data_IF_994060097982
#
_entry.id   IF_994060097982
#
_cell.length_a   1.000
_cell.length_b   1.000
_cell.length_c   1.000
_cell.angle_alpha   90.00
_cell.angle_beta   90.00
_cell.angle_gamma   90.00
#
_symmetry.space_group_name_H-M   'P 1'
#
loop_
_entity.id
_entity.type
_entity.pdbx_description
1 polymer ?
#
# COMPACT_ATOMS: atom_id res chain seq x y z
N UNK A 1 7.28 36.38 -40.17
CA UNK A 1 9.34 35.53 -39.37
C UNK A 1 7.99 35.44 -37.71
N UNK A 2 6.69 35.21 -37.58
CA UNK A 2 5.90 35.16 -36.69
C UNK A 2 5.68 33.32 -36.58
N UNK A 3 5.69 32.32 -37.54
CA UNK A 3 5.38 30.94 -37.78
C UNK A 3 6.20 30.27 -37.39
N UNK A 4 6.92 30.64 -37.38
CA UNK A 4 8.93 29.61 -37.16
C UNK A 4 9.33 29.32 -35.78
N UNK A 5 8.78 30.59 -34.59
CA UNK A 5 8.96 30.33 -33.26
C UNK A 5 8.32 29.08 -32.40
N UNK A 6 7.16 28.75 -32.75
CA UNK A 6 5.69 28.20 -32.54
C UNK A 6 6.43 26.29 -32.43
N UNK A 7 7.27 26.27 -33.57
CA UNK A 7 7.70 24.79 -33.57
C UNK A 7 8.13 24.33 -32.49
N UNK A 8 9.09 25.35 -31.64
CA UNK A 8 10.75 25.10 -31.27
C UNK A 8 10.02 24.99 -29.86
N UNK A 9 9.40 25.01 -29.40
CA UNK A 9 8.85 25.63 -27.81
C UNK A 9 7.63 24.48 -27.97
N UNK A 10 7.71 23.49 -27.71
CA UNK A 10 6.41 22.13 -27.68
C UNK A 10 5.36 22.57 -26.04
N UNK A 11 4.92 23.47 -26.47
CA UNK A 11 3.66 23.84 -25.07
C UNK A 11 2.84 22.89 -25.84
N UNK A 12 2.70 21.75 -25.83
CA UNK A 12 1.86 21.11 -25.97
C UNK A 12 0.62 21.32 -25.06
N UNK A 13 -0.43 22.02 -25.17
CA UNK A 13 -1.47 22.28 -24.54
C UNK A 13 -1.55 21.48 -22.90
N UNK A 14 -2.20 21.82 -21.79
CA UNK A 14 -2.25 21.14 -20.43
C UNK A 14 -3.97 20.59 -20.98
N UNK A 15 -4.74 20.52 -21.57
CA UNK A 15 -6.01 19.77 -22.07
C UNK A 15 -5.98 18.74 -21.92
N UNK A 16 -4.68 18.13 -22.85
CA UNK A 16 -3.77 17.00 -23.02
C UNK A 16 -3.29 15.73 -21.76
N UNK A 17 -3.29 16.86 -20.41
CA UNK A 17 -2.71 16.58 -19.56
C UNK A 17 -3.82 15.62 -18.39
N UNK A 18 -5.08 16.60 -18.44
CA UNK A 18 -5.97 16.78 -17.90
C UNK A 18 -6.75 15.48 -18.54
N UNK A 19 -7.03 15.25 -19.61
CA UNK A 19 -7.35 13.91 -20.07
C UNK A 19 -6.60 12.64 -20.50
N UNK A 20 -4.93 13.06 -20.20
CA UNK A 20 -4.68 11.56 -19.49
C UNK A 20 -4.65 11.63 -18.10
N UNK A 21 -4.84 12.22 -17.23
CA UNK A 21 -4.94 12.37 -16.09
C UNK A 21 -6.24 11.22 -15.36
N UNK A 22 -8.22 11.93 -16.54
CA UNK A 22 -8.66 11.40 -16.35
C UNK A 22 -8.78 9.99 -16.99
N UNK A 23 -7.72 9.33 -18.15
CA UNK A 23 -7.66 8.37 -18.49
C UNK A 23 -7.17 7.47 -17.37
N UNK A 24 -5.87 8.12 -16.79
CA UNK A 24 -5.43 7.11 -16.39
C UNK A 24 -5.84 6.82 -14.34
N UNK A 25 -6.87 7.86 -14.14
CA UNK A 25 -7.73 8.05 -13.24
C UNK A 25 -9.09 7.22 -13.31
N UNK A 26 -9.47 6.99 -14.11
CA UNK A 26 -10.85 6.02 -14.84
C UNK A 26 -9.80 4.53 -14.94
N UNK A 27 -8.81 4.18 -15.47
CA UNK A 27 -8.07 3.35 -15.58
C UNK A 27 -7.66 2.52 -14.00
N UNK A 28 -7.25 3.66 -13.41
CA UNK A 28 -6.95 3.30 -11.56
C UNK A 28 -8.04 3.00 -10.89
N UNK A 29 -9.14 3.38 -11.33
CA UNK A 29 -10.94 3.09 -10.57
C UNK A 29 -11.65 2.00 -11.31
N UNK A 30 -11.41 1.81 -12.52
CA UNK A 30 -11.91 0.89 -13.65
C UNK A 30 -12.53 -0.59 -11.92
N UNK A 31 -13.10 -1.14 -12.42
CA UNK A 31 -13.73 -1.93 -11.43
C UNK A 31 -12.64 -3.22 -11.76
N UNK A 32 -11.82 -4.15 -11.05
CA UNK A 32 -11.90 -5.56 -11.02
C UNK A 32 -11.75 -6.18 -10.45
N UNK A 33 -12.49 -7.65 -10.52
CA UNK A 33 -12.95 -8.50 -9.44
C UNK A 33 -12.05 -8.51 -8.47
N UNK A 34 -10.78 -8.04 -8.56
CA UNK A 34 -9.83 -8.66 -7.28
C UNK A 34 -9.95 -6.84 -6.59
N UNK A 35 -9.74 -5.80 -7.23
CA UNK A 35 -10.34 -4.39 -6.78
C UNK A 35 -11.48 -4.01 -6.03
N UNK A 36 -12.49 -5.19 -6.07
CA UNK A 36 -13.75 -5.22 -5.38
C UNK A 36 -13.62 -6.19 -4.18
N UNK A 37 -12.89 -7.13 -4.53
CA UNK A 37 -12.68 -8.28 -3.65
C UNK A 37 -12.21 -7.47 -2.13
N UNK A 38 -10.70 -6.85 -2.90
CA UNK A 38 -9.98 -6.21 -1.75
C UNK A 38 -10.38 -5.16 -1.00
N UNK A 39 -11.42 -4.40 -1.96
CA UNK A 39 -12.26 -3.25 -0.65
C UNK A 39 -13.15 -3.98 0.07
N UNK A 40 -14.10 -4.90 -0.19
CA UNK A 40 -15.14 -5.57 0.71
C UNK A 40 -14.38 -6.46 1.86
N UNK A 41 -13.15 -7.08 1.34
CA UNK A 41 -12.10 -7.18 2.54
C UNK A 41 -11.94 -6.32 3.31
N UNK A 42 -11.32 -5.30 3.17
CA UNK A 42 -10.92 -4.20 3.84
C UNK A 42 -12.53 -3.76 4.97
N UNK A 43 -12.99 -3.18 4.05
CA UNK A 43 -14.47 -2.61 4.41
C UNK A 43 -15.13 -3.97 5.21
N UNK A 44 -15.13 -5.34 5.71
CA UNK A 44 -15.55 -5.99 6.16
C UNK A 44 -14.49 -5.80 8.01
N UNK A 45 -13.48 -5.93 7.85
CA UNK A 45 -12.70 -6.30 8.74
C UNK A 45 -12.84 -4.55 9.23
N UNK A 46 -12.70 -3.79 8.98
CA UNK A 46 -12.86 -2.13 8.84
C UNK A 46 -14.25 -2.03 9.90
N UNK A 47 -15.33 -2.84 9.39
CA UNK A 47 -17.02 -2.68 10.15
C UNK A 47 -16.63 -3.43 11.35
N UNK A 48 -16.15 -4.91 11.16
CA UNK A 48 -16.29 -6.17 12.44
C UNK A 48 -15.19 -4.85 13.54
N UNK A 49 -13.95 -4.44 13.20
CA UNK A 49 -13.27 -3.95 14.24
C UNK A 49 -13.89 -2.89 14.81
N UNK A 50 -14.59 -1.71 14.54
CA UNK A 50 -15.31 -0.66 14.66
C UNK A 50 -16.40 -1.00 15.54
N UNK A 51 -16.87 -2.09 15.04
CA UNK A 51 -18.09 -2.80 15.77
C UNK A 51 -17.41 -3.60 16.74
N UNK A 52 -16.79 -3.97 17.57
CA UNK A 52 -16.08 -4.78 18.21
C UNK A 52 -15.67 -3.32 19.16
N UNK A 53 -14.77 -2.40 18.95
CA UNK A 53 -14.64 -1.21 19.68
C UNK A 53 -15.85 -0.41 20.04
N UNK A 54 -17.04 -0.05 19.45
CA UNK A 54 -18.08 0.47 19.87
C UNK A 54 -18.55 -0.66 20.97
N UNK A 55 -18.94 -1.81 20.48
CA UNK A 55 -19.53 -2.57 21.81
C UNK A 55 -18.66 -2.99 22.83
N UNK A 56 -17.54 -2.84 22.85
CA UNK A 56 -16.28 -2.78 24.27
C UNK A 56 -16.53 -1.17 24.65
N UNK A 57 -17.41 -0.28 24.32
CA UNK A 57 -17.28 0.68 24.74
C UNK A 57 -15.48 1.78 24.66
N UNK A 58 -15.21 1.08 24.10
CA UNK A 58 -13.46 1.72 23.66
C UNK A 58 -13.60 2.92 22.98
N UNK A 59 -13.40 4.26 23.44
CA UNK A 59 -13.63 5.56 23.44
C UNK A 59 -12.75 5.95 23.00
N UNK A 60 -12.27 5.50 21.61
CA UNK A 60 -11.45 6.02 21.00
C UNK A 60 -11.09 5.80 19.50
N UNK A 61 -10.54 6.28 18.30
CA UNK A 61 -10.68 6.33 17.28
C UNK A 61 -9.70 5.85 16.65
N UNK A 62 -8.60 5.54 17.38
CA UNK A 62 -6.93 4.59 17.18
C UNK A 62 -7.21 3.53 16.34
N UNK A 63 -8.52 2.38 16.93
CA UNK A 63 -8.77 1.55 16.78
C UNK A 63 -9.13 0.91 14.73
N UNK A 64 -9.73 1.82 14.55
CA UNK A 64 -10.37 2.01 13.34
C UNK A 64 -8.82 2.55 12.46
N UNK A 65 -8.00 3.58 12.82
CA UNK A 65 -7.17 4.08 12.05
C UNK A 65 -5.95 3.06 11.99
N UNK A 66 -5.75 2.24 12.84
CA UNK A 66 -4.60 1.12 12.31
C UNK A 66 -5.07 0.04 11.61
N UNK A 67 -6.67 -0.24 11.65
CA UNK A 67 -7.08 -1.53 10.47
C UNK A 67 -7.10 -0.78 9.18
N UNK A 68 -7.68 0.77 9.17
CA UNK A 68 -7.29 0.93 8.24
C UNK A 68 -6.00 1.59 7.21
N UNK A 69 -4.72 1.71 7.95
CA UNK A 69 -3.54 1.66 7.49
C UNK A 69 -2.69 0.31 7.66
N UNK A 70 -2.92 -0.44 8.13
CA UNK A 70 -2.44 -1.83 8.09
C UNK A 70 -3.49 -3.21 7.33
N UNK A 71 -4.69 -2.86 7.18
CA UNK A 71 -5.39 -3.79 6.91
C UNK A 71 -5.25 -3.41 4.90
N UNK A 72 -4.94 -2.48 4.63
CA UNK A 72 -5.04 -1.87 3.38
C UNK A 72 -4.06 -2.24 2.44
N UNK A 73 -3.26 -1.96 3.01
CA UNK A 73 -1.73 -1.78 2.15
C UNK A 73 0.05 -2.60 2.76
N UNK A 74 -0.76 -4.12 3.58
CA UNK A 74 0.77 -4.73 3.39
C UNK A 74 0.75 -6.23 3.40
N UNK A 75 1.81 -6.56 3.18
CA UNK A 75 2.15 -8.36 3.30
C UNK A 75 0.90 -9.19 4.84
N UNK A 76 0.50 -10.48 4.62
CA UNK A 76 -0.36 -10.88 5.52
C UNK A 76 0.59 -11.12 6.84
N UNK A 77 -0.28 -10.21 7.69
CA UNK A 77 0.18 -10.27 9.29
C UNK A 77 0.03 -11.08 10.29
N UNK A 78 1.12 -12.24 10.41
CA UNK A 78 1.67 -13.01 10.93
C UNK A 78 1.18 -12.82 13.16
N UNK A 79 1.39 -13.77 12.97
CA UNK A 79 0.74 -13.89 14.78
C UNK A 79 1.64 -13.10 15.78
N UNK A 80 3.47 -13.55 15.40
CA UNK A 80 4.60 -13.35 16.19
C UNK A 80 4.85 -11.36 15.89
N UNK A 81 4.29 -11.04 14.33
CA UNK A 81 4.36 -9.50 14.08
C UNK A 81 3.66 -8.63 14.82
N UNK A 82 2.66 -9.53 15.07
CA UNK A 82 1.07 -8.52 15.94
C UNK A 82 1.44 -8.52 17.21
N UNK A 83 2.14 -9.26 17.89
CA UNK A 83 2.50 -9.53 18.78
C UNK A 83 3.42 -8.11 19.23
N UNK A 84 4.68 -9.05 18.41
CA UNK A 84 5.65 -7.83 17.94
C UNK A 84 4.90 -6.25 18.19
N UNK A 85 4.41 -6.05 17.14
CA UNK A 85 4.01 -4.14 17.48
C UNK A 85 3.06 -3.82 18.10
N UNK A 86 2.33 -5.29 18.59
CA UNK A 86 2.01 -4.69 20.09
C UNK A 86 1.91 -4.35 21.24
N UNK A 87 3.70 -5.33 21.61
CA UNK A 87 4.79 -4.58 22.55
C UNK A 87 5.22 -3.03 22.30
N UNK A 88 5.66 -3.34 21.07
CA UNK A 88 6.16 -1.72 20.27
C UNK A 88 4.77 -0.78 20.76
N UNK A 89 3.86 -0.91 20.38
CA UNK A 89 2.60 0.53 21.26
C UNK A 89 2.53 0.72 22.56
N UNK A 90 2.73 -0.67 23.11
CA UNK A 90 2.39 -0.50 24.43
C UNK A 90 4.09 0.28 25.24
N UNK A 91 5.22 -0.17 24.67
CA UNK A 91 6.06 0.82 25.38
C UNK A 91 6.40 1.96 24.71
N UNK A 92 5.77 2.27 23.40
CA UNK A 92 5.62 3.92 23.13
C UNK A 92 4.45 4.51 23.97
N UNK A 93 3.06 3.84 23.96
CA UNK A 93 2.37 4.72 25.12
C UNK A 93 2.85 4.78 26.27
N UNK A 94 3.67 3.91 27.18
CA UNK A 94 4.12 4.41 28.59
C UNK A 94 5.24 5.21 28.37
N UNK A 95 5.95 5.10 27.26
CA UNK A 95 7.43 6.65 26.77
C UNK A 95 6.33 7.59 26.70
N UNK A 96 5.34 7.82 26.10
CA UNK A 96 4.44 9.19 25.80
C UNK A 96 4.11 9.46 26.83
N UNK A 97 3.60 8.59 27.88
CA UNK A 97 2.65 8.84 29.13
C UNK A 97 3.71 9.61 29.99
N UNK A 98 4.79 9.21 29.97
CA UNK A 98 5.80 9.53 31.41
C UNK A 98 6.13 11.03 30.81
N UNK A 99 6.90 10.25 29.58
CA UNK A 99 7.44 12.15 28.67
C UNK A 99 6.48 12.79 28.82
N UNK A 100 5.25 12.94 28.44
CA UNK A 100 4.04 13.88 28.55
C UNK A 100 3.85 14.30 30.24
N UNK A 101 3.98 13.86 30.85
CA UNK A 101 4.18 14.39 32.51
C UNK A 101 5.14 15.15 32.54
N UNK A 102 6.38 14.72 32.25
CA UNK A 102 7.30 15.78 32.16
C UNK A 102 7.32 16.79 31.56
N UNK A 103 6.62 16.99 30.55
CA UNK A 103 6.70 17.99 29.44
C UNK A 103 5.28 19.06 30.34
N UNK A 104 4.64 18.31 30.95
CA UNK A 104 3.10 18.80 31.74
C UNK A 104 3.65 20.17 32.52
N UNK A 105 4.77 20.44 33.03
CA UNK A 105 5.22 21.85 33.46
C UNK A 105 6.13 22.28 32.65
N UNK A 106 6.55 21.90 31.32
CA UNK A 106 7.38 22.63 30.29
C UNK A 106 6.82 22.41 28.83
N UNK A 107 5.79 23.03 28.40
CA UNK A 107 5.19 22.75 27.19
C UNK A 107 5.87 23.20 25.93
N UNK A 108 6.42 24.09 25.77
CA UNK A 108 7.16 24.61 25.01
C UNK A 108 8.58 23.75 24.39
N UNK A 109 8.58 22.83 25.54
CA UNK A 109 9.95 21.91 25.10
C UNK A 109 9.25 20.81 24.38
N UNK A 110 7.54 20.32 24.51
CA UNK A 110 7.20 19.31 23.75
C UNK A 110 7.10 19.33 22.45
N UNK A 111 6.73 20.48 21.81
CA UNK A 111 7.25 21.13 20.54
C UNK A 111 8.25 20.57 19.65
N UNK A 112 9.32 20.88 20.08
CA UNK A 112 10.67 20.12 19.81
C UNK A 112 11.18 19.02 19.99
N UNK A 113 10.66 18.04 21.10
CA UNK A 113 10.74 16.69 21.09
C UNK A 113 9.85 15.94 20.26
N UNK A 114 8.66 16.56 20.58
CA UNK A 114 8.20 15.63 19.17
C UNK A 114 8.45 15.31 17.97
N UNK A 115 9.03 16.91 17.50
CA UNK A 115 9.96 17.18 16.14
C UNK A 115 10.69 16.15 15.59
N UNK A 116 11.45 15.99 17.28
CA UNK A 116 12.98 15.06 17.02
C UNK A 116 12.50 13.83 17.15
N UNK A 117 11.26 13.29 18.18
CA UNK A 117 10.89 11.59 18.02
C UNK A 117 10.43 11.77 16.61
N UNK A 118 9.46 12.13 15.52
CA UNK A 118 8.54 12.09 14.69
C UNK A 118 9.81 11.69 13.32
N UNK A 119 10.69 12.86 13.12
CA UNK A 119 12.00 13.02 12.55
C UNK A 119 12.83 11.32 12.70
N UNK A 120 13.05 11.12 13.74
CA UNK A 120 14.37 10.10 14.50
C UNK A 120 13.10 8.79 13.70
N UNK A 121 11.67 8.58 14.50
CA UNK A 121 10.80 7.59 13.96
C UNK A 121 10.44 7.55 12.37
N UNK A 122 10.43 8.20 11.59
CA UNK A 122 10.33 8.49 10.21
C UNK A 122 11.34 7.89 9.72
N UNK A 123 12.64 8.58 10.07
CA UNK A 123 14.31 8.18 9.71
C UNK A 123 14.48 6.51 9.86
N UNK A 124 13.91 6.02 11.09
CA UNK A 124 14.12 4.72 11.31
C UNK A 124 12.82 3.92 10.12
N UNK A 125 12.33 4.53 10.42
CA UNK A 125 10.96 3.83 9.67
C UNK A 125 11.44 3.32 7.57
N UNK A 126 11.70 4.78 7.40
CA UNK A 126 12.51 4.31 5.83
C UNK A 126 13.84 3.15 5.75
N UNK A 127 14.45 3.63 6.90
CA UNK A 127 15.40 2.82 6.89
C UNK A 127 15.35 1.66 7.02
N UNK A 128 14.25 1.39 8.07
CA UNK A 128 14.21 -0.13 8.35
C UNK A 128 13.04 -0.68 7.50
N UNK A 129 12.71 0.15 6.30
CA UNK A 129 11.27 -0.53 5.75
C UNK A 129 10.30 -1.19 6.47
N UNK A 130 9.84 -0.07 7.89
CA UNK A 130 8.81 -0.95 8.64
C UNK A 130 7.54 -0.79 8.26
N UNK A 131 7.61 0.37 7.75
CA UNK A 131 6.50 0.32 6.81
C UNK A 131 5.05 0.98 7.94
N UNK A 132 4.02 0.59 7.50
CA UNK A 132 2.80 1.37 8.05
C UNK A 132 2.52 1.10 9.51
N UNK A 133 3.34 0.26 10.24
CA UNK A 133 3.10 -0.11 11.75
C UNK A 133 4.20 1.01 12.65
N UNK A 134 5.09 1.54 11.73
CA UNK A 134 5.87 2.70 12.26
C UNK A 134 5.06 4.15 12.46
N UNK A 135 4.10 4.35 11.56
CA UNK A 135 3.00 5.40 11.34
C UNK A 135 2.17 5.26 12.64
N UNK A 136 1.55 3.96 12.90
CA UNK A 136 0.53 3.55 14.37
C UNK A 136 1.79 4.32 15.72
N UNK A 137 2.90 3.90 15.29
CA UNK A 137 3.51 4.46 17.14
C UNK A 137 3.52 5.99 16.68
N UNK A 138 3.50 6.83 15.51
CA UNK A 138 4.33 8.02 15.61
C UNK A 138 2.30 8.61 15.68
N UNK A 139 1.51 7.80 15.39
CA UNK A 139 0.06 8.27 15.52
C UNK A 139 -0.11 8.42 17.31
N UNK A 140 0.01 6.95 18.01
CA UNK A 140 -0.07 6.70 19.20
C UNK A 140 0.57 7.76 20.29
N UNK A 141 1.67 8.35 20.13
CA UNK A 141 2.25 8.70 20.93
C UNK A 141 1.96 10.61 20.50
N UNK A 142 1.64 10.80 19.11
CA UNK A 142 0.74 12.06 18.93
C UNK A 142 -0.51 12.43 19.78
N UNK A 143 -1.51 11.15 19.83
CA UNK A 143 -2.83 11.05 20.36
C UNK A 143 -2.37 11.35 22.56
N UNK A 144 -1.30 11.10 22.86
CA UNK A 144 -0.91 10.83 23.96
C UNK A 144 -0.69 12.30 24.24
N UNK A 145 0.20 12.92 23.54
CA UNK A 145 0.71 14.68 23.51
C UNK A 145 -0.58 15.39 23.64
N UNK A 146 -1.36 15.39 22.36
CA UNK A 146 -2.47 15.71 22.38
C UNK A 146 -2.94 15.16 23.76
N UNK A 147 -3.50 14.63 24.03
CA UNK A 147 -3.90 14.26 25.32
C UNK A 147 -3.88 15.11 26.52
N UNK A 148 -2.11 15.46 26.60
CA UNK A 148 -1.85 16.03 27.39
C UNK A 148 -2.65 17.53 27.89
N UNK A 149 -2.08 18.17 26.50
CA UNK A 149 -2.14 19.50 26.05
C UNK A 149 -3.94 19.88 26.36
N UNK A 150 -4.71 19.01 25.95
CA UNK A 150 -6.66 19.36 25.72
C UNK A 150 -7.23 18.65 26.94
N UNK A 151 -6.75 17.96 27.39
CA UNK A 151 -7.36 16.89 28.35
C UNK A 151 -6.21 15.86 30.01
N UNK A 152 -5.73 16.73 30.66
CA UNK A 152 -4.55 16.29 31.05
C UNK A 152 -5.29 14.93 32.27
N UNK A 153 -6.21 15.64 32.87
CA UNK A 153 -7.36 14.43 33.49
C UNK A 153 -7.45 13.22 32.86
N UNK A 154 -7.32 12.87 31.70
CA UNK A 154 -8.01 11.71 31.62
C UNK A 154 -7.00 10.98 30.12
N UNK A 155 -5.74 11.37 30.73
CA UNK A 155 -4.24 10.79 29.97
C UNK A 155 -4.31 9.27 30.20
N UNK A 156 -4.64 9.10 31.60
CA UNK A 156 -4.53 6.94 32.01
C UNK A 156 -5.42 6.24 31.22
N UNK A 157 -6.82 7.02 30.73
CA UNK A 157 -7.84 6.44 30.55
C UNK A 157 -7.84 5.63 28.89
N UNK A 158 -7.59 7.32 28.29
CA UNK A 158 -6.79 8.01 26.51
C UNK A 158 -5.97 6.42 26.47
N UNK A 159 -4.83 6.39 27.10
CA UNK A 159 -4.07 5.52 26.87
C UNK A 159 -3.75 4.01 27.09
N UNK A 160 -4.94 3.82 28.12
CA UNK A 160 -5.56 2.51 28.03
C UNK A 160 -6.73 2.16 26.87
N UNK A 161 -7.62 2.47 26.44
CA UNK A 161 -8.86 2.84 25.17
C UNK A 161 -7.53 2.37 23.72
N UNK A 162 -6.71 3.60 24.22
CA UNK A 162 -5.50 3.13 22.98
C UNK A 162 -5.02 1.99 22.39
N UNK A 163 -4.37 1.13 23.79
CA UNK A 163 -4.30 0.22 23.57
C UNK A 163 -4.64 -0.71 23.26
N UNK A 164 -6.08 -1.16 23.94
CA UNK A 164 -6.96 -2.17 23.68
C UNK A 164 -7.51 -1.59 22.35
N UNK A 165 -7.50 -0.82 21.62
CA UNK A 165 -7.80 0.05 20.19
C UNK A 165 -6.75 -0.63 19.46
N UNK A 166 -5.99 -0.75 19.91
CA UNK A 166 -4.72 -1.06 19.11
C UNK A 166 -4.65 -3.00 19.00
N UNK A 167 -5.01 -3.51 20.33
CA UNK A 167 -4.99 -5.24 20.53
C UNK A 167 -6.62 -5.75 19.74
N UNK A 168 -7.05 -4.79 19.59
CA UNK A 168 -8.65 -5.50 19.01
C UNK A 168 -8.02 -5.13 17.82
N UNK A 169 -7.59 -4.37 17.11
CA UNK A 169 -7.20 -4.11 15.57
C UNK A 169 -6.33 -5.17 14.85
N UNK A 170 -5.06 -5.34 15.81
CA UNK A 170 -4.65 -6.39 15.46
C UNK A 170 -4.97 -7.93 15.74
N UNK A 171 -5.90 -7.71 16.38
CA UNK A 171 -6.38 -9.41 16.46
C UNK A 171 -7.29 -9.55 15.33
N UNK A 172 -8.28 -8.60 14.42
CA UNK A 172 -8.62 -8.97 14.29
C UNK A 172 -8.39 -8.83 12.72
N UNK A 173 -6.96 -7.84 12.53
CA UNK A 173 -6.48 -8.22 11.56
C UNK A 173 -5.73 -9.66 11.60
N UNK A 174 -5.23 -10.35 12.56
CA UNK A 174 -4.28 -11.84 12.52
C UNK A 174 -5.90 -12.59 12.17
N UNK A 175 -6.87 -12.56 12.65
CA UNK A 175 -7.90 -13.53 12.47
C UNK A 175 -8.20 -13.56 11.18
N UNK A 176 -8.49 -12.23 10.18
CA UNK A 176 -8.27 -12.18 9.07
C UNK A 176 -7.25 -12.55 8.11
N UNK A 177 -6.19 -12.21 8.40
CA UNK A 177 -5.34 -12.48 7.66
C UNK A 177 -4.64 -14.35 7.79
N UNK A 178 -5.09 -14.65 8.80
CA UNK A 178 -4.75 -16.10 9.27
C UNK A 178 -5.78 -17.63 9.07
N UNK A 179 -7.59 -17.06 8.90
CA UNK A 179 -8.09 -17.72 8.86
C UNK A 179 -9.26 -17.44 8.20
N UNK A 180 -9.72 -16.68 8.68
CA UNK A 180 -10.99 -16.13 7.71
C UNK A 180 -10.77 -15.51 6.39
N UNK A 181 -10.04 -15.13 5.59
CA UNK A 181 -9.75 -14.94 4.58
C UNK A 181 -8.41 -14.20 4.21
N UNK A 182 -7.95 -15.65 3.93
CA UNK A 182 -6.36 -15.81 3.74
C UNK A 182 -6.29 -14.64 2.41
N UNK A 183 -5.49 -13.83 2.01
CA UNK A 183 -4.78 -13.42 0.57
C UNK A 183 -3.33 -13.42 0.22
N UNK A 184 -2.92 -14.36 0.70
CA UNK A 184 -1.17 -14.66 0.15
C UNK A 184 -1.02 -13.98 -1.57
N UNK A 185 0.54 -13.26 -1.47
CA UNK A 185 1.09 -12.88 -2.32
C UNK A 185 1.34 -13.36 -2.98
N UNK A 186 1.85 -14.59 -3.08
CA UNK A 186 2.54 -15.42 -3.93
C UNK A 186 1.58 -16.27 -4.90
N UNK A 187 0.13 -17.00 -4.78
CA UNK A 187 -0.27 -17.18 -5.73
C UNK A 187 -0.99 -15.99 -6.63
N UNK A 188 -1.24 -14.85 -5.84
CA UNK A 188 -1.28 -13.49 -6.76
C UNK A 188 -0.37 -13.31 -7.72
N UNK A 189 0.64 -13.24 -7.10
CA UNK A 189 1.46 -12.97 -7.95
C UNK A 189 2.11 -14.03 -9.18
N UNK A 190 1.75 -15.25 -9.01
CA UNK A 190 1.68 -15.75 -9.93
C UNK A 190 0.52 -16.17 -11.06
N UNK A 191 -0.60 -15.58 -10.33
CA UNK A 191 -1.90 -15.12 -11.42
C UNK A 191 -1.87 -13.70 -11.81
N UNK A 192 -1.08 -12.93 -11.33
CA UNK A 192 -0.58 -11.44 -12.49
C UNK A 192 0.46 -11.77 -13.56
N UNK A 193 1.16 -12.85 -12.93
CA UNK A 193 2.25 -13.27 -14.40
C UNK A 193 1.24 -14.15 -15.38
N UNK A 194 0.69 -14.95 -15.03
CA UNK A 194 -0.28 -15.78 -15.97
C UNK A 194 -0.64 -14.79 -16.81
N UNK A 195 -1.60 -14.04 -16.25
CA UNK A 195 -2.28 -13.06 -17.29
C UNK A 195 -1.96 -12.06 -17.56
N UNK A 196 -0.65 -11.61 -17.41
CA UNK A 196 0.34 -10.78 -18.49
C UNK A 196 1.26 -11.64 -19.49
N UNK A 197 1.03 -13.27 -19.39
CA UNK A 197 1.78 -13.40 -20.52
C UNK A 197 0.55 -13.96 -21.58
N UNK A 198 -0.86 -14.28 -20.76
CA UNK A 198 -1.78 -14.39 -21.44
C UNK A 198 -2.02 -13.45 -22.20
N UNK A 199 -1.96 -12.01 -22.10
CA UNK A 199 -1.74 -10.97 -22.82
C UNK A 199 -0.88 -10.78 -24.11
N UNK A 200 -0.04 -11.08 -23.56
CA UNK A 200 1.70 -10.75 -24.68
C UNK A 200 1.01 -11.65 -25.68
N UNK A 201 0.49 -13.23 -25.03
CA UNK A 201 -0.10 -14.09 -26.10
C UNK A 201 -1.00 -13.81 -27.28
N UNK A 202 -1.80 -12.85 -26.83
CA UNK A 202 -3.49 -12.17 -27.52
C UNK A 202 -2.69 -11.04 -27.99
N UNK A 203 -1.53 -10.27 -27.69
CA UNK A 203 -1.16 -9.24 -29.09
C UNK A 203 -0.26 -9.72 -30.02
N UNK A 204 0.61 -11.09 -29.76
CA UNK A 204 1.53 -11.73 -30.33
C UNK A 204 0.47 -12.16 -31.72
N UNK A 205 -0.59 -13.04 -30.82
CA UNK A 205 -1.46 -13.36 -32.19
C UNK A 205 -2.33 -12.56 -33.58
N UNK A 206 -2.39 -11.03 -32.58
CA UNK A 206 -3.42 -10.10 -33.09
C UNK A 206 -1.99 -9.60 -34.30
N UNK A 207 -0.63 -9.25 -33.73
CA UNK A 207 0.16 -8.76 -34.24
C UNK A 207 0.24 -10.10 -36.22
N UNK A 208 0.84 -11.25 -35.55
CA UNK A 208 1.04 -12.18 -36.21
C UNK A 208 -0.44 -12.20 -37.31
N UNK A 209 -1.57 -11.88 -36.80
CA UNK A 209 -2.55 -12.12 -38.21
C UNK A 209 -2.55 -10.98 -38.57
N UNK A 210 -2.47 -9.96 -38.16
CA UNK A 210 -1.99 -8.18 -39.22
C UNK A 210 -1.27 -8.71 -40.34
N UNK A 211 0.07 -9.43 -39.67
CA UNK A 211 1.67 -9.49 -40.62
C UNK A 211 0.92 -10.76 -41.67
N UNK A 212 -0.25 -11.52 -41.32
CA UNK A 212 -0.26 -12.86 -42.22
C UNK A 212 -1.39 -12.22 -43.41
N UNK A 213 -2.43 -11.82 -42.77
CA UNK A 213 -3.25 -11.29 -43.60
C UNK A 213 -3.41 -9.36 -44.33
N UNK A 214 -2.41 -9.15 -44.08
CA UNK A 214 -2.27 -7.51 -44.36
C UNK A 214 -3.15 -6.70 -43.81
N UNK A 215 -3.79 -5.69 -44.68
CA UNK A 215 -4.45 -4.60 -44.02
C UNK A 215 -6.08 -4.74 -44.28
N UNK A 216 -6.31 -6.00 -44.68
CA UNK A 216 -7.89 -6.58 -44.21
C UNK A 216 -7.39 -7.09 -43.22
N UNK A 217 -7.45 -6.81 -41.85
CA UNK A 217 -7.32 -7.31 -40.28
C UNK A 217 -6.54 -5.54 -40.14
N UNK A 218 -7.57 -5.68 -38.56
CA UNK A 218 -7.39 -4.67 -37.53
C UNK A 218 -6.16 -4.26 -37.06
N UNK A 219 -5.47 -2.99 -37.48
CA UNK A 219 -4.14 -3.04 -36.43
C UNK A 219 -4.24 -3.55 -35.07
N UNK A 220 -3.14 -3.77 -34.74
CA UNK A 220 -3.19 -4.07 -33.36
C UNK A 220 -3.27 -2.77 -32.19
N UNK A 221 -3.65 -2.74 -31.56
CA UNK A 221 -3.60 -1.33 -30.70
C UNK A 221 -2.25 -1.14 -29.97
N UNK A 222 -2.14 0.18 -29.40
CA UNK A 222 -0.78 0.02 -29.32
C UNK A 222 -0.51 -0.22 -27.32
N UNK A 223 0.48 -0.66 -27.23
CA UNK A 223 0.66 -1.29 -25.79
C UNK A 223 0.45 -0.18 -25.01
N UNK A 224 0.22 -0.08 -24.07
CA UNK A 224 0.23 1.10 -22.72
C UNK A 224 1.45 1.38 -22.18
N UNK A 225 1.18 2.78 -22.13
CA UNK A 225 3.10 3.10 -21.40
C UNK A 225 3.11 2.55 -20.28
N UNK A 226 2.46 1.79 -19.63
CA UNK A 226 2.61 1.58 -18.28
C UNK A 226 3.02 0.29 -18.08
N UNK A 227 4.44 0.12 -17.15
CA UNK A 227 4.70 -1.83 -17.08
C UNK A 227 4.37 -1.81 -15.88
N UNK A 228 4.24 -2.99 -15.99
CA UNK A 228 3.39 -3.89 -14.69
C UNK A 228 4.63 -4.35 -14.04
N UNK A 229 5.74 -3.92 -14.00
CA UNK A 229 6.94 -5.00 -13.15
C UNK A 229 6.89 -4.19 -11.92
N UNK A 230 6.60 -2.80 -11.67
CA UNK A 230 6.13 -2.23 -10.16
C UNK A 230 5.57 -2.95 -8.99
N UNK A 231 4.57 -3.25 -9.96
CA UNK A 231 3.26 -4.03 -9.13
C UNK A 231 3.66 -5.74 -8.84
N UNK A 232 4.32 -6.09 -10.01
CA UNK A 232 5.17 -7.90 -9.50
C UNK A 232 6.58 -7.81 -9.16
N UNK A 233 7.13 -6.41 -8.67
CA UNK A 233 8.04 -5.95 -7.49
C UNK A 233 7.33 -6.24 -6.31
N UNK A 234 6.47 -5.26 -5.93
CA UNK A 234 5.55 -5.14 -4.37
C UNK A 234 4.80 -6.06 -4.12
N UNK A 235 4.95 -6.89 -5.17
CA UNK A 235 3.78 -8.19 -5.09
C UNK A 235 5.10 -9.71 -4.24
N UNK A 236 6.03 -9.71 -4.91
CA UNK A 236 7.53 -10.63 -4.60
C UNK A 236 7.79 -10.01 -3.41
N UNK A 237 8.27 -8.48 -3.06
CA UNK A 237 8.36 -8.04 -1.65
C UNK A 237 7.33 -8.89 -0.60
N UNK A 238 6.40 -8.65 -1.08
CA UNK A 238 4.97 -9.42 -0.30
C UNK A 238 4.83 -10.44 0.24
N UNK A 239 5.57 -11.90 -0.61
CA UNK A 239 5.59 -12.93 -0.26
C UNK A 239 6.82 -13.40 0.16
N UNK A 240 8.05 -12.61 -0.22
CA UNK A 240 9.10 -12.72 0.66
C UNK A 240 8.78 -12.03 2.06
N UNK A 241 8.00 -10.99 2.16
CA UNK A 241 7.74 -11.04 3.63
C UNK A 241 6.60 -12.11 4.25
N UNK A 242 6.01 -12.46 4.07
CA UNK A 242 5.16 -13.49 4.08
C UNK A 242 5.68 -15.23 4.71
N UNK A 243 6.85 -15.10 4.45
CA UNK A 243 8.00 -16.70 4.25
C UNK A 243 8.17 -17.05 3.42
N UNK A 244 8.07 -16.64 1.94
CA UNK A 244 8.81 -17.22 0.92
C UNK A 244 9.81 -17.52 0.72
N UNK A 245 10.64 -19.08 0.93
CA UNK A 245 11.52 -19.46 0.61
C UNK A 245 12.82 -18.53 -0.59
N UNK A 246 14.10 -18.18 -0.02
CA UNK A 246 15.03 -17.83 -0.56
C UNK A 246 15.32 -18.48 -2.09
N UNK A 247 14.98 -20.16 -1.99
CA UNK A 247 14.94 -20.48 -3.57
C UNK A 247 13.53 -20.15 -4.35
N UNK A 248 12.66 -20.15 -3.63
CA UNK A 248 11.76 -19.83 -4.23
C UNK A 248 11.49 -18.36 -4.79
N UNK A 249 11.42 -17.29 -3.93
CA UNK A 249 12.20 -16.14 -4.47
C UNK A 249 12.78 -15.63 -5.44
N UNK A 250 14.13 -16.48 -5.96
CA UNK A 250 15.07 -16.33 -6.84
C UNK A 250 14.12 -17.04 -8.10
N UNK A 251 12.98 -17.82 -7.93
CA UNK A 251 12.35 -18.84 -9.24
C UNK A 251 10.87 -17.49 -9.84
N UNK A 252 10.59 -17.15 -8.59
CA UNK A 252 9.69 -15.42 -8.71
C UNK A 252 10.28 -14.19 -9.34
N UNK A 253 11.14 -14.22 -8.86
CA UNK A 253 12.40 -12.99 -9.74
C UNK A 253 12.63 -13.42 -11.63
N UNK A 254 12.94 -14.50 -11.47
CA UNK A 254 13.49 -14.92 -12.91
C UNK A 254 12.15 -15.14 -13.39
N UNK A 255 10.68 -15.57 -13.31
CA UNK A 255 9.72 -15.23 -13.37
C UNK A 255 9.22 -14.21 -14.13
N UNK A 256 9.49 -12.80 -12.99
CA UNK A 256 9.23 -11.77 -13.43
C UNK A 256 9.68 -10.96 -14.37
N UNK A 257 11.48 -11.21 -14.44
CA UNK A 257 12.10 -10.88 -15.37
C UNK A 257 11.85 -11.15 -16.99
N UNK A 258 11.72 -12.73 -16.84
CA UNK A 258 11.33 -13.32 -18.20
C UNK A 258 9.83 -12.43 -18.55
N UNK A 259 8.97 -11.98 -17.72
CA UNK A 259 7.68 -11.71 -18.33
C UNK A 259 7.77 -10.41 -18.75
N UNK A 260 8.52 -9.91 -18.01
CA UNK A 260 9.22 -8.33 -18.61
C UNK A 260 9.82 -8.07 -19.69
N UNK A 261 10.37 -9.12 -19.76
CA UNK A 261 11.52 -9.02 -20.85
C UNK A 261 10.34 -9.72 -22.41
N UNK A 262 9.31 -10.35 -22.04
CA UNK A 262 8.52 -10.73 -23.34
C UNK A 262 8.05 -9.62 -23.91
N UNK A 263 7.28 -8.64 -22.45
CA UNK A 263 6.46 -7.61 -22.68
C UNK A 263 6.94 -6.58 -23.44
N UNK A 264 8.46 -6.22 -23.17
CA UNK A 264 9.16 -5.31 -24.30
C UNK A 264 9.59 -5.55 -25.56
N UNK A 265 10.08 -7.07 -25.35
CA UNK A 265 9.79 -7.48 -27.29
C UNK A 265 8.54 -7.44 -27.93
N UNK A 266 7.86 -8.02 -27.20
CA UNK A 266 6.19 -7.54 -27.93
C UNK A 266 6.06 -6.00 -28.11
N UNK A 267 6.43 -4.90 -27.29
CA UNK A 267 6.04 -3.84 -27.22
C UNK A 267 6.88 -3.33 -28.68
N UNK A 268 8.04 -3.75 -28.94
CA UNK A 268 8.85 -3.41 -29.74
C UNK A 268 8.52 -3.65 -31.35
N UNK A 269 7.99 -5.28 -31.47
CA UNK A 269 7.48 -5.81 -32.54
C UNK A 269 6.19 -5.24 -32.58
N UNK A 270 5.51 -4.88 -31.92
CA UNK A 270 3.89 -3.72 -32.27
C UNK A 270 4.34 -2.30 -33.14
N UNK A 271 5.64 -2.08 -32.27
CA UNK A 271 6.03 -0.62 -32.70
C UNK A 271 6.70 -0.76 -33.35
N UNK A 272 7.66 -1.64 -34.32
CA UNK A 272 8.34 -1.77 -35.93
C UNK A 272 7.06 -2.36 -36.83
N UNK A 273 6.09 -2.84 -36.53
CA UNK A 273 4.97 -3.12 -37.40
C UNK A 273 4.41 -2.03 -37.79
N UNK A 274 4.53 -0.80 -37.54
CA UNK A 274 4.47 0.39 -38.22
C UNK A 274 4.59 1.32 -39.59
#
# INVERSE_FOLDING_TARGET
MAGFIERQFGIQRPIAWLDRLEALVARELAPSGRKIRTALRISTIVTIAIGLDASLHINTQLGAVIVWLVAGAGPMMSIRKALAWQVAVMLALITSVVMARAFAETPWLMLPFVFVWISLTTYVGATRKLGAGMLVIQIVCLITFYGVVFGPQDIGWNAAASFDGSAIAFGVIVLFDNWLWPDPGEPILIESLAASVARARSQLLKASNFFLVGESAPRPQLPAPTSDLPAHMALLDQAVAEGTSEYRRGILLAAITRTARLSLEMDRLVTTAR
#
